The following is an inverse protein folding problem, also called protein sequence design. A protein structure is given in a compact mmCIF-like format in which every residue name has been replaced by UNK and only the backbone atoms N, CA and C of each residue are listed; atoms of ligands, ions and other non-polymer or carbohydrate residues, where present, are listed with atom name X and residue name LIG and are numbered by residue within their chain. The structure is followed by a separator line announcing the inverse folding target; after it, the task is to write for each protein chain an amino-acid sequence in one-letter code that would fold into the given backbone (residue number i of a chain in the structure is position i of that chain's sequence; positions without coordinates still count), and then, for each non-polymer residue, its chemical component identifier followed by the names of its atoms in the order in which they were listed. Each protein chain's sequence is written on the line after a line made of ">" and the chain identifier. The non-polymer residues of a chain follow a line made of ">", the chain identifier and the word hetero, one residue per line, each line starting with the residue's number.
data_IF_681335005069
#
_entry.id   IF_681335005069
#
_cell.length_a   1.000
_cell.length_b   1.000
_cell.length_c   1.000
_cell.angle_alpha   90.00
_cell.angle_beta   90.00
_cell.angle_gamma   90.00
#
_symmetry.space_group_name_H-M   'P 1'
#
loop_
_entity.id
_entity.type
_entity.pdbx_description
1 polymer ?
#
# COMPACT_ATOMS: atom_id res chain seq x y z
N UNK A 1 -28.08 46.49 21.45
CA UNK A 1 -26.74 45.77 21.70
C UNK A 1 -26.78 44.64 21.66
N UNK A 2 -27.03 43.80 20.21
CA UNK A 2 -26.35 43.66 19.22
C UNK A 2 -25.61 42.68 19.69
N UNK A 3 -25.79 41.39 19.53
CA UNK A 3 -25.58 40.49 18.33
C UNK A 3 -24.31 40.32 18.13
N UNK A 4 -23.91 38.68 18.48
CA UNK A 4 -22.25 38.24 18.18
C UNK A 4 -22.84 37.37 16.90
N UNK A 5 -22.54 38.25 15.94
CA UNK A 5 -23.36 36.97 14.67
C UNK A 5 -22.44 36.03 14.20
N UNK A 6 -22.87 34.84 14.24
CA UNK A 6 -22.78 33.49 13.97
C UNK A 6 -22.08 33.33 12.33
N UNK A 7 -20.94 33.66 11.76
CA UNK A 7 -20.14 33.51 10.70
C UNK A 7 -20.51 32.27 10.29
N UNK A 8 -21.10 31.84 9.07
CA UNK A 8 -21.14 30.37 8.86
C UNK A 8 -20.03 29.98 7.84
N UNK A 9 -18.70 30.70 7.52
CA UNK A 9 -18.09 30.80 6.15
C UNK A 9 -16.80 29.80 6.90
N UNK A 10 -16.78 29.14 7.89
CA UNK A 10 -15.34 28.95 8.69
C UNK A 10 -15.63 27.12 8.72
N UNK A 11 -16.28 26.38 8.23
CA UNK A 11 -16.36 25.34 8.84
C UNK A 11 -15.08 24.60 7.73
N UNK A 12 -13.72 25.35 8.06
CA UNK A 12 -12.63 24.19 7.93
C UNK A 12 -12.82 22.97 8.39
N UNK A 13 -13.24 21.80 7.64
CA UNK A 13 -13.43 20.69 8.28
C UNK A 13 -12.11 20.35 9.23
N UNK A 14 -12.41 20.21 10.54
CA UNK A 14 -11.79 19.74 11.59
C UNK A 14 -11.37 18.28 11.24
N UNK A 15 -10.09 18.36 10.27
CA UNK A 15 -9.53 16.98 10.19
C UNK A 15 -9.56 16.29 11.70
N UNK A 16 -10.30 15.55 11.82
CA UNK A 16 -10.13 14.30 13.42
C UNK A 16 -8.63 14.03 13.10
N UNK A 17 -7.45 14.84 13.88
CA UNK A 17 -6.21 14.07 13.95
C UNK A 17 -6.42 13.18 14.89
N UNK A 18 -7.14 11.81 14.17
CA UNK A 18 -6.78 10.99 15.33
C UNK A 18 -5.24 10.57 15.85
N UNK A 19 -5.13 10.24 17.19
CA UNK A 19 -3.65 10.71 18.04
C UNK A 19 -3.29 9.46 17.51
N UNK A 20 -4.05 8.28 16.64
CA UNK A 20 -3.11 7.52 16.27
C UNK A 20 -2.52 7.73 15.15
N UNK A 21 -2.39 8.29 14.62
CA UNK A 21 -2.23 8.44 13.04
C UNK A 21 -0.90 9.77 13.24
N UNK A 22 0.29 9.18 12.91
CA UNK A 22 1.92 9.63 13.50
C UNK A 22 1.94 10.74 12.73
N UNK A 23 1.49 10.20 10.59
CA UNK A 23 2.30 11.45 9.86
C UNK A 23 0.97 12.38 9.80
N UNK A 24 2.38 13.83 9.65
CA UNK A 24 1.14 14.43 9.33
C UNK A 24 1.24 15.45 8.15
N UNK A 25 0.66 16.46 7.76
CA UNK A 25 0.54 17.05 6.23
C UNK A 25 0.11 16.78 4.97
N UNK A 26 -0.29 17.40 3.80
CA UNK A 26 -0.58 16.81 2.59
C UNK A 26 0.35 17.15 1.62
N UNK A 27 0.90 15.88 1.29
CA UNK A 27 0.66 14.75 1.79
C UNK A 27 1.05 14.42 3.19
N UNK A 28 0.35 13.35 3.75
CA UNK A 28 1.15 12.65 4.76
C UNK A 28 2.31 12.20 4.98
N UNK A 29 3.31 13.03 6.04
CA UNK A 29 4.66 12.35 5.80
C UNK A 29 5.18 12.18 7.42
N UNK A 30 6.42 11.84 7.88
CA UNK A 30 6.78 11.40 9.04
C UNK A 30 8.49 11.44 8.77
N UNK A 31 8.91 12.18 9.81
CA UNK A 31 10.54 12.58 9.24
C UNK A 31 10.90 12.22 8.48
N UNK A 32 10.03 13.26 7.47
CA UNK A 32 10.70 13.39 6.44
C UNK A 32 10.33 12.84 5.03
N UNK A 33 9.65 12.01 5.27
CA UNK A 33 9.26 10.54 4.25
C UNK A 33 7.92 10.54 4.22
N UNK A 34 7.65 10.48 2.89
CA UNK A 34 6.15 10.20 2.85
C UNK A 34 5.85 8.68 3.29
N UNK A 35 4.66 8.78 3.73
CA UNK A 35 3.98 7.97 4.45
C UNK A 35 2.57 7.03 3.39
N UNK A 36 2.28 5.93 4.02
CA UNK A 36 1.28 4.70 3.15
C UNK A 36 0.55 4.22 4.55
N UNK A 37 -0.70 4.00 3.85
CA UNK A 37 -1.40 3.37 4.52
C UNK A 37 -0.64 1.57 4.52
N UNK A 38 -1.28 0.49 5.25
CA UNK A 38 -1.41 -1.05 4.83
C UNK A 38 -2.71 -1.49 5.45
N UNK A 39 -3.04 -2.55 4.33
CA UNK A 39 -3.55 -3.83 4.86
C UNK A 39 -3.13 -5.40 4.74
N UNK A 40 -3.60 -6.59 5.44
CA UNK A 40 -3.29 -7.45 4.58
C UNK A 40 -4.14 -8.26 3.90
N UNK A 41 -3.80 -9.09 2.55
CA UNK A 41 -4.79 -9.33 2.02
C UNK A 41 -4.24 -11.13 1.84
N UNK A 42 -5.24 -12.24 1.34
CA UNK A 42 -4.33 -13.43 0.65
C UNK A 42 -6.12 -13.82 -0.53
N UNK A 43 -5.65 -14.31 -1.71
CA UNK A 43 -6.29 -14.33 -2.35
C UNK A 43 -6.03 -15.86 -3.19
N UNK A 44 -4.73 -16.07 -3.20
CA UNK A 44 -4.00 -17.18 -3.78
C UNK A 44 -3.87 -17.18 -5.56
N UNK A 45 -3.95 -15.47 -6.12
CA UNK A 45 -4.19 -15.39 -7.08
C UNK A 45 -2.60 -15.24 -8.15
N UNK A 46 -2.91 -15.08 -9.24
CA UNK A 46 -1.43 -14.99 -10.16
C UNK A 46 -1.16 -13.45 -10.02
N UNK A 47 -2.14 -12.78 -9.61
CA UNK A 47 -1.70 -11.57 -9.27
C UNK A 47 -1.48 -10.68 -11.10
N UNK A 48 -1.56 -9.51 -10.96
CA UNK A 48 -2.19 -8.42 -11.92
C UNK A 48 -0.06 -8.50 -12.52
N UNK A 49 1.14 -8.69 -12.15
CA UNK A 49 2.22 -8.59 -12.76
C UNK A 49 2.46 -10.32 -13.03
N UNK A 50 1.90 -11.08 -13.19
CA UNK A 50 1.88 -12.27 -13.29
C UNK A 50 2.90 -13.41 -12.82
N UNK A 51 3.01 -12.86 -11.77
CA UNK A 51 3.55 -14.23 -10.66
C UNK A 51 3.31 -15.22 -10.87
N UNK A 52 2.96 -16.39 -11.94
CA UNK A 52 2.66 -17.77 -11.61
C UNK A 52 2.22 -18.27 -12.90
N UNK A 53 2.13 -19.66 -13.01
CA UNK A 53 1.87 -20.46 -13.84
C UNK A 53 1.77 -19.61 -15.28
N UNK A 54 1.93 -19.99 -16.04
CA UNK A 54 1.57 -18.98 -17.62
C UNK A 54 -0.26 -19.29 -17.61
N UNK A 55 -0.62 -20.33 -17.79
CA UNK A 55 -1.91 -21.17 -17.96
C UNK A 55 -2.92 -20.65 -16.41
N UNK A 56 -2.48 -20.75 -15.74
CA UNK A 56 -3.15 -20.73 -14.48
C UNK A 56 -3.37 -19.30 -13.51
N UNK A 57 -4.51 -19.17 -12.85
CA UNK A 57 -4.59 -18.21 -12.35
C UNK A 57 -4.44 -18.30 -10.65
N UNK A 58 -2.92 -18.93 -10.24
CA UNK A 58 -2.16 -19.01 -9.33
C UNK A 58 -0.55 -18.96 -9.13
N UNK A 59 -0.83 -18.20 -8.17
CA UNK A 59 0.58 -17.44 -7.33
C UNK A 59 2.27 -18.74 -7.69
N UNK A 60 3.25 -18.13 -7.63
CA UNK A 60 4.22 -19.23 -7.61
C UNK A 60 4.28 -19.43 -6.11
N UNK A 61 4.81 -20.03 -5.48
CA UNK A 61 4.47 -20.48 -3.78
C UNK A 61 5.62 -19.14 -3.21
N UNK A 62 6.26 -18.99 -3.74
CA UNK A 62 7.32 -17.72 -3.07
C UNK A 62 6.42 -16.38 -3.16
N UNK A 63 5.52 -16.13 -4.33
CA UNK A 63 4.36 -15.05 -4.10
C UNK A 63 3.52 -14.69 -2.92
N UNK A 64 3.31 -15.98 -2.60
CA UNK A 64 2.16 -16.21 -1.35
C UNK A 64 3.27 -16.40 0.34
N UNK A 65 4.75 -16.74 -0.30
CA UNK A 65 5.38 -16.70 1.25
C UNK A 65 6.75 -15.75 1.36
N UNK A 66 7.02 -15.05 0.60
CA UNK A 66 7.74 -14.04 0.51
C UNK A 66 6.78 -12.03 0.74
N UNK A 67 7.71 -11.41 1.25
CA UNK A 67 7.04 -9.86 1.43
C UNK A 67 6.88 -9.58 -0.05
N UNK A 68 5.60 -9.34 -0.42
CA UNK A 68 4.93 -8.98 -1.80
C UNK A 68 3.92 -8.01 -1.33
N UNK A 69 3.46 -7.36 -2.18
CA UNK A 69 2.36 -6.10 -2.12
C UNK A 69 1.62 -5.98 -3.21
N UNK A 70 0.65 -5.74 -3.16
CA UNK A 70 -0.40 -5.28 -4.34
C UNK A 70 -0.73 -3.76 -3.81
N UNK A 71 -0.70 -2.98 -4.75
CA UNK A 71 -1.08 -1.46 -4.52
C UNK A 71 -1.63 -0.78 -5.17
N UNK A 72 -2.15 0.23 -4.52
CA UNK A 72 -3.28 1.28 -4.73
C UNK A 72 -2.84 1.80 -6.56
N UNK A 73 -4.46 1.68 -7.54
CA UNK A 73 -4.30 1.75 -8.57
C UNK A 73 -3.33 2.70 -9.22
N UNK A 74 -3.40 4.03 -8.92
CA UNK A 74 -2.32 4.64 -9.09
C UNK A 74 -1.03 4.71 -9.44
N UNK A 75 -0.59 3.79 -8.02
CA UNK A 75 0.87 3.83 -7.71
C UNK A 75 1.20 2.56 -8.47
N UNK A 76 0.16 1.53 -8.45
CA UNK A 76 0.42 0.49 -9.46
C UNK A 76 1.28 0.65 -10.78
N UNK A 77 0.05 1.35 -11.76
CA UNK A 77 0.62 2.50 -12.65
C UNK A 77 0.31 3.05 -13.32
N UNK A 78 0.97 4.23 -14.31
CA UNK A 78 0.95 5.38 -14.45
C UNK A 78 -0.48 5.91 -15.25
N UNK A 79 -0.57 5.03 -15.89
CA UNK A 79 -1.93 5.23 -16.88
C UNK A 79 -3.41 4.51 -16.86
N UNK A 80 -3.00 3.79 -15.62
CA UNK A 80 -4.48 3.09 -14.61
C UNK A 80 -4.33 1.28 -15.34
N UNK A 81 -3.53 1.21 -15.77
CA UNK A 81 -3.38 -0.54 -16.29
C UNK A 81 -3.64 -1.41 -15.37
N UNK A 82 -4.51 -2.10 -15.43
CA UNK A 82 -4.63 -3.20 -14.85
C UNK A 82 -4.02 -5.13 -14.67
N UNK A 83 -2.95 -4.51 -15.76
CA UNK A 83 -2.38 -5.80 -15.83
C UNK A 83 -0.57 -5.30 -16.31
N UNK A 84 0.28 -5.81 -15.78
CA UNK A 84 2.03 -5.60 -16.31
C UNK A 84 2.03 -4.09 -15.86
N UNK A 85 1.79 -3.37 -14.84
CA UNK A 85 2.21 -1.78 -14.32
C UNK A 85 2.98 -1.59 -14.44
N UNK A 86 3.36 -0.17 -14.67
CA UNK A 86 4.92 0.42 -15.16
C UNK A 86 5.68 -0.14 -13.38
N UNK A 87 5.04 -0.08 -12.08
CA UNK A 87 5.90 -0.69 -10.96
C UNK A 87 5.87 -2.28 -10.44
N UNK A 88 5.32 -2.85 -11.43
CA UNK A 88 5.46 -4.84 -11.64
C UNK A 88 7.33 -4.73 -11.05
N UNK A 89 7.34 -5.74 -10.17
CA UNK A 89 8.88 -5.89 -9.83
C UNK A 89 9.61 -5.23 -9.21
N UNK A 90 9.61 -3.53 -8.87
CA UNK A 90 9.85 -2.63 -7.67
C UNK A 90 9.95 -2.89 -6.74
N UNK A 91 11.25 -2.82 -5.74
CA UNK A 91 11.13 -3.13 -4.43
C UNK A 91 10.69 -1.63 -3.72
N UNK A 92 10.13 -1.72 -2.39
CA UNK A 92 9.91 -0.24 -1.49
C UNK A 92 10.46 -1.11 -0.06
N UNK A 93 11.17 -0.40 0.95
CA UNK A 93 10.94 -0.59 1.95
C UNK A 93 9.95 0.06 2.78
N UNK A 94 9.38 -0.46 4.00
CA UNK A 94 8.68 -0.02 4.12
C UNK A 94 8.48 -0.38 6.35
N UNK A 95 9.38 0.64 6.86
CA UNK A 95 9.26 1.12 8.31
C UNK A 95 8.13 1.95 8.71
N UNK A 96 7.37 0.70 9.76
CA UNK A 96 6.28 1.52 10.67
C UNK A 96 6.26 2.67 11.20
N UNK A 97 5.60 3.64 11.44
CA UNK A 97 6.15 4.87 12.21
C UNK A 97 5.65 4.21 13.90
N UNK A 98 4.80 3.39 14.10
CA UNK A 98 3.79 3.16 15.03
C UNK A 98 2.88 3.96 15.25
N UNK A 99 2.07 4.45 14.56
CA UNK A 99 1.57 4.79 14.33
C UNK A 99 0.00 3.88 13.56
N UNK A 100 -1.05 4.03 13.30
CA UNK A 100 -2.47 3.24 12.38
C UNK A 100 -3.34 4.08 12.45
N UNK A 101 -4.43 3.46 11.80
CA UNK A 101 -5.76 4.25 12.19
C UNK A 101 -6.89 3.30 12.67
N UNK A 102 -7.39 4.08 13.63
CA UNK A 102 -8.23 4.14 14.81
C UNK A 102 -9.42 2.90 14.01
N UNK A 103 -9.59 2.01 14.50
CA UNK A 103 -10.58 0.54 14.07
C UNK A 103 -10.94 0.39 12.99
N UNK A 104 -9.40 0.24 11.89
CA UNK A 104 -9.00 -0.28 11.38
C UNK A 104 -7.59 -1.07 11.21
N UNK A 105 -7.14 -1.16 12.57
CA UNK A 105 -5.73 -1.84 12.48
C UNK A 105 -4.96 -1.36 14.15
N UNK A 106 -3.91 -1.43 14.73
CA UNK A 106 -3.55 -1.70 15.95
C UNK A 106 -1.96 -0.85 15.59
N UNK A 107 -0.97 -0.99 16.65
CA UNK A 107 0.18 0.01 17.08
C UNK A 107 0.98 -1.04 16.67
N UNK A 108 1.73 -1.01 15.56
CA UNK A 108 2.98 -2.19 15.50
C UNK A 108 3.50 -2.94 16.39
N UNK A 109 3.84 -4.40 16.49
CA UNK A 109 4.31 -4.57 18.23
C UNK A 109 5.88 -4.35 17.90
N UNK A 110 6.43 -3.78 16.99
CA UNK A 110 7.64 -4.01 16.45
C UNK A 110 8.04 -2.94 15.16
N UNK A 111 9.04 -2.13 15.07
CA UNK A 111 8.90 -0.90 14.09
C UNK A 111 10.07 -1.60 13.03
N UNK A 112 9.72 -3.05 12.88
CA UNK A 112 10.93 -3.96 11.72
C UNK A 112 10.76 -3.22 10.74
N UNK A 113 11.61 -2.66 9.80
CA UNK A 113 11.55 -2.55 8.01
C UNK A 113 11.83 -4.00 7.86
N UNK A 114 10.98 -3.90 6.78
CA UNK A 114 10.87 -4.87 5.85
C UNK A 114 11.41 -4.20 4.61
N UNK A 115 11.23 -4.91 3.51
CA UNK A 115 11.77 -4.69 1.81
C UNK A 115 10.45 -5.29 1.12
N UNK A 116 9.37 -5.25 0.46
CA UNK A 116 8.26 -5.72 -0.24
C UNK A 116 8.37 -5.58 -1.54
N UNK A 117 8.29 -6.57 -2.26
CA UNK A 117 7.88 -6.33 -4.05
C UNK A 117 6.28 -6.47 -4.43
N UNK A 118 6.17 -5.38 -5.33
CA UNK A 118 5.21 -4.92 -6.03
C UNK A 118 4.70 -6.54 -7.26
N UNK A 119 4.05 -7.18 -6.70
CA UNK A 119 3.61 -8.09 -8.10
C UNK A 119 1.99 -8.25 -8.22
N UNK A 120 1.30 -7.19 -7.40
CA UNK A 120 0.13 -7.19 -7.98
C UNK A 120 -0.55 -6.14 -7.40
N UNK A 121 -2.34 -5.71 -8.13
CA UNK A 121 -2.36 -4.86 -7.68
C UNK A 121 -4.08 -4.78 -6.56
N UNK A 122 -4.21 -3.68 -5.91
CA UNK A 122 -5.45 -3.26 -5.23
C UNK A 122 -6.32 -2.43 -6.13
N UNK A 123 -6.70 -3.24 -6.93
CA UNK A 123 -7.81 -2.34 -7.83
C UNK A 123 -9.11 -0.85 -7.32
N UNK A 124 -9.32 -0.05 -7.59
CA UNK A 124 -10.04 1.22 -7.43
C UNK A 124 -11.47 0.65 -7.26
N UNK A 125 -11.94 -0.30 -6.84
CA UNK A 125 -13.04 -0.95 -6.75
C UNK A 125 -13.85 -1.95 -5.76
N UNK A 126 -14.60 -1.97 -5.36
CA UNK A 126 -15.07 -2.39 -3.82
C UNK A 126 -14.60 -4.28 -3.70
N UNK A 127 -14.00 -4.15 -3.21
CA UNK A 127 -14.00 -3.52 -1.19
C UNK A 127 -13.04 -2.56 -1.15
N UNK A 128 -12.23 -2.69 -1.89
CA UNK A 128 -11.21 -1.77 -1.88
C UNK A 128 -10.97 0.09 -1.67
N UNK A 129 -12.25 0.24 -1.77
CA UNK A 129 -12.41 1.93 -2.08
C UNK A 129 -12.05 3.04 -1.39
N UNK A 130 -11.69 2.49 0.12
CA UNK A 130 -11.63 3.10 0.91
C UNK A 130 -9.75 3.14 1.22
N UNK A 131 -9.03 2.66 0.60
CA UNK A 131 -7.86 2.09 0.78
C UNK A 131 -7.55 2.39 -0.58
N UNK A 132 -7.64 2.01 -1.90
CA UNK A 132 -7.21 2.09 -3.42
C UNK A 132 -7.53 2.57 -4.30
N UNK A 133 -8.70 3.76 -3.85
CA UNK A 133 -9.36 4.16 -4.80
C UNK A 133 -8.66 5.81 -5.38
N UNK A 134 -7.53 5.95 -5.21
CA UNK A 134 -6.56 6.87 -5.69
C UNK A 134 -6.70 6.78 -7.53
N UNK A 135 -7.02 7.66 -8.01
CA UNK A 135 -6.99 7.38 -9.27
C UNK A 135 -6.12 8.38 -10.03
N UNK A 136 -5.94 9.30 -9.72
CA UNK A 136 -4.94 10.55 -9.84
C UNK A 136 -3.38 10.52 -9.07
N UNK A 137 -2.23 10.81 -9.22
CA UNK A 137 -1.40 11.23 -8.40
C UNK A 137 -1.33 11.83 -7.00
N UNK A 138 -2.39 12.78 -7.12
CA UNK A 138 -2.10 13.69 -5.91
C UNK A 138 -3.35 13.01 -4.87
N UNK A 139 -3.94 12.63 -5.82
CA UNK A 139 -5.60 12.12 -4.81
C UNK A 139 -5.21 11.05 -3.57
N UNK A 140 -5.88 11.67 -2.67
CA UNK A 140 -5.94 10.69 -1.33
C UNK A 140 -6.64 9.74 -1.37
N UNK A 141 -6.37 8.54 -0.39
CA UNK A 141 -7.27 7.41 0.09
C UNK A 141 -8.56 8.34 1.30
N UNK A 142 -9.29 7.53 1.53
CA UNK A 142 -9.92 7.78 2.94
C UNK A 142 -9.59 8.47 4.12
N UNK A 143 -8.15 7.94 4.28
CA UNK A 143 -7.17 8.14 5.33
C UNK A 143 -6.55 9.09 4.52
N UNK A 144 -5.95 9.95 4.11
CA UNK A 144 -5.61 11.03 3.77
C UNK A 144 -3.97 10.33 3.08
N UNK A 145 -3.68 8.92 2.90
CA UNK A 145 -2.49 8.38 2.18
C UNK A 145 -3.04 8.44 0.52
N UNK A 146 -1.48 8.99 -0.58
CA UNK A 146 -1.38 8.71 -1.55
C UNK A 146 -1.14 7.64 -2.07
N UNK A 147 -0.45 6.76 -1.14
CA UNK A 147 -0.17 5.71 -1.38
C UNK A 147 -0.77 4.44 -0.44
N UNK A 148 -0.84 3.17 -0.79
CA UNK A 148 -1.54 2.11 -0.39
C UNK A 148 -0.83 0.95 -0.88
N UNK A 149 -0.47 -0.19 0.69
CA UNK A 149 0.13 -1.29 0.45
C UNK A 149 -0.45 -2.71 0.99
N UNK A 150 -1.37 -3.27 0.02
CA UNK A 150 -2.29 -4.65 0.44
C UNK A 150 -0.75 -5.93 0.54
N UNK A 151 -1.04 -5.85 1.76
CA UNK A 151 0.33 -6.66 1.64
C UNK A 151 0.03 -8.54 2.15
N UNK A 152 0.73 -8.85 1.09
CA UNK A 152 0.23 -10.95 0.93
C UNK A 152 0.86 -11.54 2.30
N UNK A 153 0.18 -12.41 2.39
CA UNK A 153 -0.16 -12.72 4.15
C UNK A 153 -0.50 -13.98 3.89
N UNK A 154 -0.62 -14.87 2.96
CA UNK A 154 -1.14 -16.52 2.95
C UNK A 154 -0.51 -17.09 4.15
N UNK A 155 0.52 -16.73 4.08
CA UNK A 155 1.40 -17.97 5.47
C UNK A 155 1.72 -17.08 6.35
N UNK A 156 0.86 -16.16 7.13
CA UNK A 156 1.02 -15.28 8.16
C UNK A 156 2.11 -14.52 8.33
N UNK A 157 3.22 -14.17 7.33
CA UNK A 157 4.62 -13.65 6.90
C UNK A 157 4.43 -12.19 7.67
N UNK A 158 2.92 -11.37 8.01
CA UNK A 158 3.11 -10.15 7.96
C UNK A 158 2.57 -9.89 9.76
N UNK A 159 1.41 -11.05 9.58
CA UNK A 159 0.65 -10.91 11.10
C UNK A 159 1.95 -11.67 11.83
N UNK A 160 3.14 -12.51 11.46
CA UNK A 160 4.22 -12.83 12.68
C UNK A 160 5.23 -11.61 12.96
N UNK A 161 5.27 -10.61 11.88
CA UNK A 161 5.86 -9.21 12.64
C UNK A 161 4.98 -8.77 13.78
N UNK A 162 3.93 -8.92 13.84
CA UNK A 162 2.92 -8.12 14.69
C UNK A 162 2.53 -6.69 13.87
N UNK A 163 2.07 -7.22 12.69
CA UNK A 163 1.52 -5.91 12.12
C UNK A 163 -0.17 -6.08 11.91
N UNK A 164 -0.99 -5.32 12.16
CA UNK A 164 -2.19 -5.03 11.76
C UNK A 164 -2.60 -3.78 11.40
N UNK A 165 -2.25 -3.83 9.90
CA UNK A 165 -2.37 -2.41 9.52
C UNK A 165 -1.83 -1.10 9.75
N UNK A 166 -0.56 -1.65 9.78
CA UNK A 166 0.44 -0.19 10.55
C UNK A 166 0.60 1.21 9.79
N UNK A 167 0.39 2.02 10.12
CA UNK A 167 1.01 3.38 9.30
C UNK A 167 2.58 3.08 8.83
N UNK A 168 2.47 3.20 8.02
CA UNK A 168 4.37 2.68 7.30
C UNK A 168 4.80 4.20 6.71
N UNK A 169 6.26 4.51 7.11
CA UNK A 169 6.62 5.08 5.44
C UNK A 169 7.58 4.34 4.54
N UNK A 170 7.60 5.14 3.86
CA UNK A 170 8.34 4.07 2.46
C UNK A 170 9.02 4.86 1.74
N UNK A 171 10.06 4.12 0.89
CA UNK A 171 11.02 4.38 -0.06
C UNK A 171 11.12 3.54 -0.86
N UNK A 172 11.08 3.88 -2.53
CA UNK A 172 12.09 2.72 -3.20
C UNK A 172 13.37 2.53 -3.13
N UNK A 173 13.95 1.34 -3.10
CA UNK A 173 14.52 0.60 -3.19
C UNK A 173 15.25 -0.57 -4.09
N UNK A 174 16.94 -0.68 -4.40
CA UNK A 174 17.08 -1.95 -4.82
C UNK A 174 16.55 -3.52 -4.43
N UNK A 175 15.91 -4.03 -5.31
CA UNK A 175 15.36 -5.67 -4.70
C UNK A 175 16.31 -6.38 -4.14
N UNK A 176 15.97 -7.09 -3.08
CA UNK A 176 17.37 -7.45 -2.24
C UNK A 176 17.22 -8.68 -2.40
N UNK A 177 17.99 -10.09 -2.17
CA UNK A 177 17.92 -11.08 -2.06
C UNK A 177 17.39 -11.71 -3.33
N UNK A 178 16.34 -12.98 -3.75
CA UNK A 178 16.41 -13.91 -4.42
C UNK A 178 14.66 -12.62 -5.42
N UNK A 179 14.21 -11.42 -5.06
CA UNK A 179 13.44 -10.65 -5.04
C UNK A 179 13.55 -10.44 -7.14
N UNK A 180 14.71 -9.95 -7.50
CA UNK A 180 15.30 -9.77 -8.79
C UNK A 180 14.82 -11.53 -9.98
N UNK A 181 15.66 -12.57 -9.43
CA UNK A 181 15.67 -13.49 -10.02
C UNK A 181 14.32 -14.53 -9.29
N UNK A 182 13.49 -14.20 -8.90
CA UNK A 182 12.29 -14.65 -9.07
C UNK A 182 11.23 -13.95 -9.78
N UNK A 183 10.85 -12.43 -10.03
CA UNK A 183 10.59 -12.03 -10.59
C UNK A 183 10.79 -11.96 -11.95
N UNK A 184 12.24 -12.39 -12.67
CA UNK A 184 12.15 -12.69 -13.82
C UNK A 184 11.37 -13.93 -14.06
N UNK A 185 10.61 -14.77 -13.39
CA UNK A 185 10.06 -16.06 -13.33
C UNK A 185 8.45 -15.19 -14.31
N UNK A 186 8.09 -14.29 -13.59
CA UNK A 186 6.83 -13.69 -13.61
C UNK A 186 6.31 -12.65 -14.98
N UNK A 187 5.40 -12.87 -15.80
CA UNK A 187 5.09 -12.57 -16.90
C UNK A 187 5.59 -11.40 -17.92
N UNK A 188 5.09 -10.33 -16.31
CA UNK A 188 5.83 -9.32 -16.85
C UNK A 188 7.12 -8.64 -16.63
N UNK A 189 8.22 -9.48 -16.17
CA UNK A 189 9.37 -9.55 -16.48
C UNK A 189 10.36 -9.48 -17.66
N UNK A 190 9.23 -10.29 -18.70
CA UNK A 190 9.88 -10.04 -19.80
C UNK A 190 9.21 -8.91 -20.84
N UNK A 191 9.69 -8.11 -21.20
CA UNK A 191 9.02 -6.96 -22.32
C UNK A 191 8.57 -7.65 -23.27
N UNK A 192 7.04 -7.46 -23.30
CA UNK A 192 6.13 -7.39 -24.42
C UNK A 192 7.16 -6.99 -25.40
N UNK A 193 7.62 -6.84 -25.77
CA UNK A 193 8.17 -6.33 -27.09
C UNK A 193 6.98 -6.62 -28.39
#
# INVERSE_FOLDING_TARGET
>A
MDEYIDDPGDRAFLTIINCEQLCKGKPLMYNGRRCASTTVYHDGRKGACGCGPQWFDKQFPWNGELYTAAVNQRFFDFEGTMWCGDRCGECYELTPTGGYIEGQGEPPRFLHTITVMITNLCPAEPPNLQWCAQHHWNQLNMYGYMTHFDLENGRQQISVLGWDNPEVTYKRVQCTGKFQSLYDQCQCSKDFV
#
